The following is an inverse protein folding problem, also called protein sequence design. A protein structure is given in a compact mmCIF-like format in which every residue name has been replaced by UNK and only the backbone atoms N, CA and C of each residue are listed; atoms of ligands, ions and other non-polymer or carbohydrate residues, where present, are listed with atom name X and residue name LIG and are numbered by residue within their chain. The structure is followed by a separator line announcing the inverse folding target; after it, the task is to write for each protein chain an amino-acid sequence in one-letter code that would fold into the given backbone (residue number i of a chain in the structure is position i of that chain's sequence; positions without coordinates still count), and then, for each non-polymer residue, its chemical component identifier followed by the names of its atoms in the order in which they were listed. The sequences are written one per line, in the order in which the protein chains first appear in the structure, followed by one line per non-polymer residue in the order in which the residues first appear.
data_IF_064344098677
#
_entry.id   IF_064344098677
#
_cell.length_a   1.000
_cell.length_b   1.000
_cell.length_c   1.000
_cell.angle_alpha   90.00
_cell.angle_beta   90.00
_cell.angle_gamma   90.00
#
_symmetry.space_group_name_H-M   'P 1'
#
loop_
_entity.id
_entity.type
_entity.pdbx_description
1 polymer ?
#
# COMPACT_ATOMS: atom_id res chain seq x y z
N UNK A 1 -0.86 -19.86 7.72
CA UNK A 1 -0.68 -18.91 6.92
C UNK A 1 -0.43 -17.61 6.90
N UNK A 2 0.35 -16.59 6.96
CA UNK A 2 0.60 -15.33 7.14
C UNK A 2 -0.48 -14.20 6.24
N UNK A 3 -1.17 -12.99 7.12
CA UNK A 3 -1.59 -12.32 6.37
C UNK A 3 -0.69 -11.11 5.83
N UNK A 4 -0.44 -11.04 4.36
CA UNK A 4 -0.05 -9.74 4.35
C UNK A 4 -1.06 -8.33 5.08
N UNK A 5 -0.25 -7.54 5.33
CA UNK A 5 -0.97 -6.20 5.94
C UNK A 5 0.03 -5.04 4.87
N UNK A 6 -0.99 -4.10 4.63
CA UNK A 6 -0.50 -2.82 4.33
C UNK A 6 -1.77 -1.85 5.64
N UNK A 7 -0.16 -0.63 5.75
CA UNK A 7 -0.67 0.37 6.27
C UNK A 7 -0.16 1.59 5.72
N UNK A 8 -1.24 2.56 5.35
CA UNK A 8 -0.98 3.86 5.02
C UNK A 8 -0.94 5.01 5.95
N UNK A 9 0.08 5.82 6.28
CA UNK A 9 0.17 6.52 7.63
C UNK A 9 -1.07 8.06 6.81
N UNK A 10 -0.86 8.95 7.51
CA UNK A 10 -1.42 10.34 7.11
C UNK A 10 -0.35 11.09 6.23
N UNK A 11 -0.86 11.55 5.15
CA UNK A 11 -0.21 12.33 4.45
C UNK A 11 0.52 13.53 4.69
N UNK A 12 1.78 14.07 4.93
CA UNK A 12 2.75 15.00 6.02
C UNK A 12 3.70 15.65 4.41
N UNK A 13 3.93 16.89 4.23
CA UNK A 13 4.27 17.51 3.24
C UNK A 13 4.50 16.80 1.74
N UNK A 14 3.50 16.14 1.38
CA UNK A 14 3.55 15.54 -0.24
C UNK A 14 3.87 13.62 0.08
N UNK A 15 4.45 13.74 1.45
CA UNK A 15 4.57 12.36 1.71
C UNK A 15 3.87 11.47 2.55
N UNK A 16 3.54 9.84 2.22
CA UNK A 16 2.87 9.36 3.29
C UNK A 16 4.08 7.88 3.78
N UNK A 17 3.76 8.05 5.13
CA UNK A 17 4.31 6.60 5.49
C UNK A 17 3.84 5.02 4.97
N UNK A 18 4.06 4.11 4.31
CA UNK A 18 3.63 2.78 4.23
C UNK A 18 4.28 1.83 4.79
N UNK A 19 3.34 0.78 5.28
CA UNK A 19 4.57 -0.04 5.83
C UNK A 19 3.73 -1.57 5.05
N UNK A 20 4.22 -2.48 4.60
CA UNK A 20 4.50 -3.61 4.15
C UNK A 20 4.81 -4.70 4.78
N UNK A 21 3.95 -5.81 5.08
CA UNK A 21 4.46 -6.97 6.47
C UNK A 21 3.84 -7.42 6.63
N UNK A 22 4.09 -8.88 7.37
CA UNK A 22 2.85 -10.07 7.78
C UNK A 22 3.28 -9.82 9.26
N UNK A 23 3.45 -11.52 9.89
CA UNK A 23 3.56 -11.37 11.12
C UNK A 23 5.00 -11.64 12.01
N UNK A 24 6.21 -11.72 11.19
CA UNK A 24 7.55 -11.92 11.25
C UNK A 24 8.24 -10.41 10.91
N UNK A 25 7.99 -9.88 9.85
CA UNK A 25 8.80 -8.56 9.35
C UNK A 25 7.74 -7.68 8.87
N UNK A 26 8.14 -6.10 9.21
CA UNK A 26 7.33 -4.84 8.21
C UNK A 26 8.73 -4.52 7.90
N UNK A 27 7.95 -4.06 6.68
CA UNK A 27 8.93 -3.25 5.58
C UNK A 27 8.31 -1.40 5.65
N UNK A 28 9.06 -0.66 6.30
CA UNK A 28 8.39 0.85 6.41
C UNK A 28 9.12 1.58 5.08
N UNK A 29 8.55 2.19 4.17
CA UNK A 29 8.57 3.00 3.45
C UNK A 29 8.10 5.02 3.38
N UNK A 30 8.99 5.60 3.34
CA UNK A 30 8.47 7.10 3.16
C UNK A 30 8.41 7.42 1.66
N UNK A 31 7.45 7.32 0.84
CA UNK A 31 6.83 7.38 -0.48
C UNK A 31 6.23 8.77 -1.00
N UNK A 32 6.81 9.63 -1.62
CA UNK A 32 5.87 10.32 -2.06
C UNK A 32 4.83 10.20 -3.48
N UNK A 33 3.56 11.05 -3.44
CA UNK A 33 3.22 10.65 -4.47
C UNK A 33 3.65 11.89 -5.67
N UNK A 34 4.02 12.57 -5.51
CA UNK A 34 4.66 13.34 -6.91
C UNK A 34 6.41 13.30 -6.86
N UNK A 35 6.74 12.79 -8.17
CA UNK A 35 6.15 13.45 -9.45
C UNK A 35 5.24 12.16 -10.17
N UNK A 36 5.13 11.18 -9.19
CA UNK A 36 4.98 9.38 -10.02
C UNK A 36 3.63 8.97 -9.68
N UNK A 37 2.60 9.78 -9.12
CA UNK A 37 1.18 9.67 -8.96
C UNK A 37 1.42 7.89 -8.28
N UNK A 38 2.12 7.67 -7.79
CA UNK A 38 2.30 5.83 -7.24
C UNK A 38 1.45 5.50 -6.44
N UNK A 39 0.83 6.62 -5.33
CA UNK A 39 -0.85 5.46 -4.84
C UNK A 39 -1.99 5.39 -5.78
N UNK A 40 -2.03 6.18 -6.34
CA UNK A 40 -2.86 5.99 -8.03
C UNK A 40 -2.45 4.75 -9.01
N UNK A 41 -0.75 4.50 -9.38
CA UNK A 41 -0.56 2.96 -9.61
C UNK A 41 -0.79 2.06 -8.97
N UNK A 42 -0.40 2.27 -7.59
CA UNK A 42 -0.79 1.08 -6.35
C UNK A 42 -2.31 0.64 -6.28
N UNK A 43 -3.33 1.05 -6.66
CA UNK A 43 -4.55 1.15 -6.83
C UNK A 43 -4.83 0.06 -8.44
N UNK A 44 -4.69 0.61 -9.09
CA UNK A 44 -4.77 0.29 -10.17
C UNK A 44 -3.93 -1.04 -10.44
N UNK A 45 -2.67 -1.51 -10.17
CA UNK A 45 -1.95 -2.81 -9.73
C UNK A 45 -3.07 -3.63 -9.21
N UNK A 46 -3.34 -3.32 -7.88
CA UNK A 46 -4.49 -3.75 -6.90
C UNK A 46 -5.72 -4.31 -7.69
N UNK A 47 -6.56 -3.54 -8.39
CA UNK A 47 -7.80 -4.12 -9.26
C UNK A 47 -7.33 -4.79 -10.77
N UNK A 48 -6.32 -4.45 -11.26
CA UNK A 48 -5.31 -5.27 -12.15
C UNK A 48 -5.21 -6.89 -11.74
N UNK A 49 -4.56 -7.41 -10.29
CA UNK A 49 -4.46 -8.39 -9.63
C UNK A 49 -5.57 -9.29 -9.37
N UNK A 50 -6.32 -8.14 -9.27
CA UNK A 50 -8.47 -8.49 -8.55
C UNK A 50 -8.89 -9.19 -10.21
N UNK A 51 -8.59 -8.57 -11.56
CA UNK A 51 -8.75 -8.46 -12.72
C UNK A 51 -8.45 -10.33 -12.52
N UNK A 52 -7.56 -10.51 -12.37
CA UNK A 52 -6.67 -12.09 -12.31
C UNK A 52 -5.66 -11.66 -13.36
N UNK A 53 -4.77 -10.90 -13.25
CA UNK A 53 -3.72 -10.46 -13.84
C UNK A 53 -2.52 -10.98 -12.99
N UNK A 54 -1.49 -11.80 -13.33
CA UNK A 54 -0.58 -12.59 -13.58
C UNK A 54 0.62 -11.96 -12.84
N UNK A 55 1.10 -10.69 -12.97
CA UNK A 55 2.28 -9.96 -12.86
C UNK A 55 1.52 -8.60 -12.91
N UNK A 56 2.01 -8.06 -11.82
CA UNK A 56 2.18 -6.03 -11.46
C UNK A 56 3.02 -5.73 -11.19
N UNK A 57 3.66 -4.11 -11.51
CA UNK A 57 4.63 -3.47 -10.11
C UNK A 57 4.41 -2.32 -10.41
N UNK A 58 4.54 -1.65 -9.11
CA UNK A 58 4.84 -0.06 -9.12
C UNK A 58 5.74 0.51 -8.32
N UNK A 59 6.16 1.65 -9.06
CA UNK A 59 7.49 2.59 -8.23
C UNK A 59 7.10 3.56 -7.86
N UNK A 60 7.58 3.53 -6.70
CA UNK A 60 7.42 4.87 -5.30
C UNK A 60 8.48 5.65 -5.73
N UNK A 61 8.40 6.89 -5.76
CA UNK A 61 9.51 7.89 -5.45
C UNK A 61 9.91 7.98 -3.74
N UNK A 62 11.21 7.89 -3.62
CA UNK A 62 11.76 8.26 -2.32
C UNK A 62 12.18 9.39 -2.59
N UNK A 63 12.77 10.13 -3.42
CA UNK A 63 13.61 11.22 -4.05
C UNK A 63 14.76 11.71 -2.86
N UNK A 64 16.49 11.02 -3.62
CA UNK A 64 16.04 10.80 -4.87
C UNK A 64 16.38 9.48 -5.43
N UNK A 65 15.74 8.41 -4.67
CA UNK A 65 15.97 7.39 -5.08
C UNK A 65 13.84 6.83 -5.45
N UNK A 66 14.76 5.56 -5.73
CA UNK A 66 12.66 4.78 -6.14
C UNK A 66 12.86 3.35 -5.34
N UNK A 67 11.63 3.55 -4.89
CA UNK A 67 11.20 1.54 -4.49
C UNK A 67 10.73 0.94 -5.75
N UNK A 68 10.51 -0.06 -6.04
CA UNK A 68 9.90 -0.78 -6.49
C UNK A 68 9.01 -2.15 -5.87
N UNK A 69 7.93 -1.94 -6.28
CA UNK A 69 7.20 -3.46 -5.73
C UNK A 69 6.54 -4.19 -6.74
N UNK A 70 6.80 -5.27 -6.90
CA UNK A 70 6.63 -6.42 -7.70
C UNK A 70 5.29 -7.79 -7.17
N UNK A 71 4.49 -7.79 -7.71
CA UNK A 71 3.11 -8.45 -7.56
C UNK A 71 3.43 -9.37 -8.34
N UNK A 72 3.38 -10.70 -7.81
CA UNK A 72 2.78 -12.42 -8.89
C UNK A 72 1.95 -13.30 -7.96
N UNK A 73 0.89 -12.75 -8.66
CA UNK A 73 -0.56 -13.41 -8.54
C UNK A 73 -0.29 -15.44 -9.22
N UNK A 74 -0.22 -16.23 -7.96
CA UNK A 74 -0.07 -17.72 -8.25
C UNK A 74 -0.84 -18.10 -7.90
N UNK A 75 -2.23 -17.71 -8.62
CA UNK A 75 -3.73 -18.56 -8.55
C UNK A 75 -3.97 -18.18 -7.21
N UNK A 76 -3.91 -18.97 -5.93
CA UNK A 76 -4.59 -18.93 -4.71
C UNK A 76 -3.54 -17.54 -3.66
N UNK A 77 -2.75 -17.68 -3.79
CA UNK A 77 -1.24 -17.12 -3.22
C UNK A 77 -0.73 -15.53 -4.54
N UNK A 78 -0.92 -14.89 -3.59
CA UNK A 78 -0.14 -13.56 -3.95
C UNK A 78 1.18 -13.01 -3.46
N UNK A 79 2.50 -13.21 -3.91
CA UNK A 79 3.79 -13.01 -3.78
C UNK A 79 3.69 -11.15 -4.04
N UNK A 80 4.71 -10.55 -3.07
CA UNK A 80 5.16 -9.51 -2.89
C UNK A 80 6.53 -9.24 -2.86
N UNK A 81 7.04 -8.45 -3.73
CA UNK A 81 8.78 -8.13 -3.90
C UNK A 81 9.10 -7.26 -3.50
N UNK A 82 9.19 -6.35 -2.40
CA UNK A 82 9.65 -5.26 -2.16
C UNK A 82 11.25 -5.40 -2.43
N UNK A 83 11.31 -3.91 -2.93
CA UNK A 83 12.87 -3.71 -3.59
C UNK A 83 12.43 -1.81 -2.55
N UNK A 84 13.46 -2.06 -1.72
CA UNK A 84 13.14 -0.78 -0.77
C UNK A 84 14.14 0.68 -1.56
N UNK A 85 14.67 -0.07 -1.84
CA UNK A 85 15.88 1.21 -3.17
C UNK A 85 15.98 0.79 -4.47
N UNK A 86 16.51 1.64 -5.33
CA UNK A 86 16.86 1.19 -6.77
C UNK A 86 18.62 0.17 -7.02
N UNK A 87 19.41 -0.07 -5.63
CA UNK A 87 20.27 -0.21 -5.29
C UNK A 87 20.27 -1.53 -5.29
N UNK A 88 18.92 -2.20 -4.53
CA UNK A 88 18.83 -3.46 -3.77
C UNK A 88 18.41 -4.42 -4.99
N UNK A 89 19.76 -5.61 -4.80
CA UNK A 89 19.19 -6.53 -5.38
C UNK A 89 18.21 -8.03 -4.99
N UNK A 90 18.06 -7.85 -4.19
CA UNK A 90 17.48 -8.92 -3.33
C UNK A 90 16.18 -8.46 -2.35
N UNK A 91 15.10 -8.75 -2.90
CA UNK A 91 13.77 -7.98 -2.33
C UNK A 91 13.42 -8.88 -0.66
N UNK A 92 12.70 -8.21 -0.17
CA UNK A 92 11.43 -8.39 0.32
C UNK A 92 10.44 -8.98 0.21
N UNK A 93 10.93 -10.49 0.22
CA UNK A 93 9.39 -11.18 -0.37
C UNK A 93 8.29 -11.19 0.75
N UNK A 94 6.95 -11.42 0.77
CA UNK A 94 5.78 -11.27 1.36
C UNK A 94 4.85 -12.64 0.70
N UNK A 95 4.79 -13.46 1.09
CA UNK A 95 3.59 -14.11 0.57
C UNK A 95 2.08 -14.35 1.12
N UNK A 96 1.01 -14.49 0.34
CA UNK A 96 -0.24 -14.60 1.39
C UNK A 96 -1.36 -14.78 0.48
N UNK A 97 -2.40 -15.25 1.37
CA UNK A 97 -3.95 -15.70 0.10
C UNK A 97 -4.35 -14.34 0.07
N UNK A 98 -5.31 -14.42 -1.68
CA UNK A 98 -5.80 -13.07 -2.18
C UNK A 98 -7.03 -13.03 -1.07
N UNK A 99 -7.72 -14.08 -0.13
CA UNK A 99 -9.01 -14.18 -0.08
C UNK A 99 -9.38 -12.88 1.06
N UNK A 100 -8.33 -12.39 1.47
CA UNK A 100 -8.65 -11.09 2.41
C UNK A 100 -8.13 -10.14 2.11
N UNK A 101 -9.22 -8.82 1.67
CA UNK A 101 -8.91 -7.45 1.40
C UNK A 101 -9.21 -6.73 2.85
N UNK A 102 -8.24 -6.54 3.88
CA UNK A 102 -9.07 -6.18 5.36
C UNK A 102 -9.21 -4.61 4.91
N UNK A 103 -10.29 -4.22 4.77
CA UNK A 103 -10.38 -2.70 4.94
C UNK A 103 -10.71 -2.41 6.18
N UNK A 104 -9.92 -1.98 7.11
CA UNK A 104 -9.87 -1.43 8.24
C UNK A 104 -10.19 0.30 7.78
N UNK A 105 -11.67 0.05 8.21
CA UNK A 105 -12.30 1.57 8.69
C UNK A 105 -11.80 2.17 9.37
N UNK A 106 -10.74 3.66 9.85
CA UNK A 106 -10.59 3.88 10.61
C UNK A 106 -12.12 3.58 11.24
N UNK A 107 -12.16 3.43 12.57
CA UNK A 107 -13.10 3.43 13.35
C UNK A 107 -13.28 4.69 13.47
N UNK A 108 -14.98 5.51 13.04
CA UNK A 108 -15.46 6.86 13.53
C UNK A 108 -15.52 6.88 14.96
N UNK A 109 -14.35 6.85 15.80
CA UNK A 109 -15.49 7.44 17.79
C UNK A 109 -16.29 8.90 17.09
N UNK A 110 -17.29 8.90 16.88
CA UNK A 110 -18.15 10.14 17.50
C UNK A 110 -17.84 11.38 17.78
N UNK A 111 -17.72 12.73 16.86
CA UNK A 111 -18.04 13.13 16.87
C UNK A 111 -19.03 13.92 16.01
N UNK A 112 -19.91 14.09 16.86
CA UNK A 112 -20.87 14.35 15.79
C UNK A 112 -20.90 16.16 15.04
N UNK A 113 -21.69 16.37 14.21
CA UNK A 113 -21.74 17.76 13.85
C UNK A 113 -22.81 18.63 14.20
N UNK A 114 -22.62 19.48 15.71
CA UNK A 114 -23.66 20.36 15.92
C UNK A 114 -23.72 21.68 14.75
N UNK A 115 -24.72 21.08 14.04
CA UNK A 115 -26.05 21.75 12.86
C UNK A 115 -26.93 22.39 13.87
N UNK A 116 -26.15 23.95 14.46
CA UNK A 116 -26.54 25.11 14.80
C UNK A 116 -27.43 25.68 13.31
N UNK A 117 -28.41 25.80 13.35
CA UNK A 117 -29.19 26.62 12.46
C UNK A 117 -29.83 27.82 12.90
N UNK A 118 -29.20 28.78 13.16
CA UNK A 118 -29.68 30.30 13.39
C UNK A 118 -30.64 30.36 11.88
N UNK A 119 -31.86 30.36 12.64
CA UNK A 119 -32.94 31.78 11.60
C UNK A 119 -32.82 33.10 12.05
N UNK A 120 -32.62 33.97 11.46
CA UNK A 120 -32.72 35.34 11.29
C UNK A 120 -34.35 35.33 10.92
#
# INVERSE_FOLDING_TARGET
MNNIRFKFGEPEHGWIGVIVGDSNHEVVLEISDVPCNSLYKLTDVLLELKAGSKFQEVEFSLEPDFALWKFINLGHLLEIHVYPNSSCEEPFVFSGCKDKVLHNRPSMTSARPRIQCRMH
#
